data_IF_126517743185
#
_entry.id   IF_126517743185
#
_cell.length_a   1.000
_cell.length_b   1.000
_cell.length_c   1.000
_cell.angle_alpha   90.00
_cell.angle_beta   90.00
_cell.angle_gamma   90.00
#
_symmetry.space_group_name_H-M   'P 1'
#
loop_
_entity.id
_entity.type
_entity.pdbx_description
1 polymer ?
#
# COMPACT_ATOMS: atom_id res chain seq x y z
N UNK A 1 26.58 -19.01 53.72
CA UNK A 1 27.12 -18.87 51.74
C UNK A 1 25.46 -18.88 51.42
N UNK A 2 25.46 -17.53 50.89
CA UNK A 2 24.39 -17.03 50.08
C UNK A 2 24.87 -17.33 48.98
N UNK A 3 23.84 -18.37 48.68
CA UNK A 3 23.59 -18.75 47.08
C UNK A 3 22.97 -17.69 46.22
N UNK A 4 24.58 -18.26 44.84
CA UNK A 4 24.26 -17.05 44.28
C UNK A 4 23.70 -17.40 42.60
N UNK A 5 22.12 -17.54 42.93
CA UNK A 5 20.72 -17.41 42.57
C UNK A 5 20.80 -16.57 41.15
N UNK A 6 21.28 -15.22 41.55
CA UNK A 6 21.26 -14.91 40.12
C UNK A 6 22.21 -14.73 39.33
N UNK A 7 23.21 -15.19 39.35
CA UNK A 7 25.08 -15.74 38.45
C UNK A 7 24.21 -16.65 37.61
N UNK A 8 23.87 -17.51 38.38
CA UNK A 8 23.33 -18.43 37.86
C UNK A 8 22.35 -18.54 36.60
N UNK A 9 21.36 -17.88 37.04
CA UNK A 9 20.43 -17.49 35.85
C UNK A 9 20.54 -16.20 35.11
N UNK A 10 21.36 -15.09 35.46
CA UNK A 10 22.43 -14.98 33.97
C UNK A 10 23.03 -15.99 33.03
N UNK A 11 23.95 -16.77 33.95
CA UNK A 11 24.31 -17.55 33.18
C UNK A 11 23.71 -18.50 32.01
N UNK A 12 22.19 -19.22 32.44
CA UNK A 12 21.36 -19.86 32.38
C UNK A 12 20.64 -18.76 30.92
N UNK A 13 20.53 -17.50 30.89
CA UNK A 13 20.26 -16.63 30.23
C UNK A 13 20.89 -16.19 29.14
N UNK A 14 22.95 -16.18 29.28
CA UNK A 14 23.44 -16.14 28.24
C UNK A 14 23.35 -17.18 27.42
N UNK A 15 23.61 -18.47 28.26
CA UNK A 15 23.81 -19.36 27.41
C UNK A 15 22.53 -20.15 26.71
N UNK A 16 21.15 -19.45 27.12
CA UNK A 16 19.92 -19.86 26.00
C UNK A 16 19.73 -18.46 24.66
N UNK A 17 20.56 -17.70 25.11
CA UNK A 17 20.94 -16.52 23.97
C UNK A 17 21.56 -16.87 22.78
N UNK A 18 22.83 -17.47 23.58
CA UNK A 18 23.91 -18.50 22.46
C UNK A 18 23.96 -19.03 21.62
N UNK A 19 22.46 -19.80 22.08
CA UNK A 19 21.81 -21.49 21.87
C UNK A 19 20.88 -21.22 20.72
N UNK A 20 20.24 -19.92 20.78
CA UNK A 20 19.10 -19.82 20.13
C UNK A 20 19.26 -19.77 18.47
N UNK A 21 18.73 -20.36 17.72
CA UNK A 21 19.05 -20.42 16.42
C UNK A 21 18.97 -19.51 15.86
N UNK A 22 20.02 -18.54 14.39
CA UNK A 22 20.03 -17.28 14.12
C UNK A 22 18.59 -17.31 14.01
N UNK A 23 18.05 -15.66 14.04
CA UNK A 23 16.52 -15.44 13.87
C UNK A 23 16.73 -15.76 12.29
N UNK A 24 16.15 -16.57 11.68
CA UNK A 24 16.05 -17.14 10.18
C UNK A 24 15.05 -15.79 9.56
N UNK A 25 15.96 -14.86 8.64
CA UNK A 25 15.52 -14.03 8.28
C UNK A 25 14.61 -14.77 6.87
N UNK A 26 13.07 -14.61 7.14
CA UNK A 26 12.22 -15.12 6.14
C UNK A 26 12.93 -14.61 4.68
N UNK A 27 13.28 -15.44 3.70
CA UNK A 27 13.61 -14.97 2.76
C UNK A 27 12.78 -13.79 2.27
N UNK A 28 13.53 -12.68 1.57
CA UNK A 28 12.80 -11.68 1.22
C UNK A 28 11.90 -12.17 -0.06
N UNK A 29 10.61 -11.60 -0.18
CA UNK A 29 9.59 -12.21 -1.32
C UNK A 29 9.90 -11.87 -2.54
N UNK A 30 10.31 -12.53 -3.50
CA UNK A 30 9.93 -11.98 -5.16
C UNK A 30 9.62 -10.73 -5.19
N UNK A 31 9.70 -9.80 -6.28
CA UNK A 31 8.90 -8.75 -6.33
C UNK A 31 7.75 -9.13 -7.29
N UNK A 32 7.55 -10.45 -7.99
CA UNK A 32 6.44 -10.59 -8.41
C UNK A 32 5.44 -11.30 -7.72
N UNK A 33 6.31 -11.54 -6.14
CA UNK A 33 5.03 -12.09 -5.40
C UNK A 33 4.54 -11.28 -4.22
N UNK A 34 5.18 -9.91 -3.87
CA UNK A 34 5.00 -8.60 -3.41
C UNK A 34 3.93 -8.01 -4.50
N UNK A 35 4.13 -7.83 -5.77
CA UNK A 35 3.22 -7.49 -6.87
C UNK A 35 1.49 -7.92 -6.91
N UNK A 36 1.80 -9.17 -7.15
CA UNK A 36 0.73 -10.00 -6.75
C UNK A 36 -0.01 -9.91 -5.72
N UNK A 37 0.44 -10.09 -4.25
CA UNK A 37 -0.03 -10.16 -3.29
C UNK A 37 -0.81 -8.70 -2.79
N UNK A 38 -0.12 -7.49 -3.19
CA UNK A 38 -0.57 -6.00 -3.09
C UNK A 38 -1.70 -5.68 -3.59
N UNK A 39 -2.47 -6.41 -3.57
CA UNK A 39 -4.11 -6.19 -4.03
C UNK A 39 -4.62 -4.55 -2.92
N UNK A 40 -5.71 -3.95 -3.41
CA UNK A 40 -6.30 -2.87 -2.88
C UNK A 40 -7.39 -3.58 -1.78
N UNK A 41 -7.00 -3.55 -0.39
CA UNK A 41 -7.98 -3.84 0.66
C UNK A 41 -9.06 -3.02 1.19
N UNK A 42 -10.17 -3.33 1.14
CA UNK A 42 -11.24 -2.82 2.14
C UNK A 42 -11.70 -2.73 2.81
N UNK A 43 -11.42 -3.95 3.37
CA UNK A 43 -12.00 -4.64 4.78
C UNK A 43 -11.20 -5.11 5.54
N UNK A 44 -10.69 -4.79 6.50
CA UNK A 44 -9.46 -5.50 7.53
C UNK A 44 -9.70 -5.85 9.04
N UNK A 45 -8.84 -6.79 9.45
CA UNK A 45 -9.44 -7.15 10.92
C UNK A 45 -9.24 -6.06 11.56
N UNK A 46 -10.55 -6.23 12.23
CA UNK A 46 -10.50 -4.86 13.23
C UNK A 46 -9.90 -5.55 15.09
N UNK A 47 -9.79 -6.34 15.12
CA UNK A 47 -8.58 -6.68 16.32
C UNK A 47 -7.12 -7.19 16.08
N UNK A 48 -6.73 -6.64 14.98
CA UNK A 48 -5.41 -6.11 14.44
C UNK A 48 -4.95 -4.62 15.00
N UNK A 49 -4.29 -4.66 15.73
CA UNK A 49 -3.79 -3.28 16.07
C UNK A 49 -2.14 -3.14 15.20
N UNK A 50 -2.46 -1.69 14.25
CA UNK A 50 -1.21 -1.42 13.48
C UNK A 50 -0.53 -1.13 14.35
N UNK A 51 1.05 -0.96 14.29
CA UNK A 51 2.17 -0.50 15.38
C UNK A 51 2.59 0.51 14.95
N UNK A 52 2.88 2.17 15.58
CA UNK A 52 3.99 2.73 15.32
C UNK A 52 4.80 2.54 14.00
N UNK A 53 6.15 1.71 14.84
CA UNK A 53 6.91 1.17 13.73
C UNK A 53 6.63 0.39 12.52
N UNK A 54 5.30 -0.62 12.51
CA UNK A 54 4.98 -0.48 11.16
C UNK A 54 4.68 0.47 10.39
N UNK A 55 4.28 1.62 10.55
CA UNK A 55 4.11 2.60 9.32
C UNK A 55 5.34 3.21 9.55
N UNK A 56 6.28 3.69 10.83
CA UNK A 56 7.72 4.21 10.27
C UNK A 56 8.13 3.53 9.02
N UNK A 57 8.15 2.25 9.68
CA UNK A 57 8.77 0.89 8.57
C UNK A 57 8.56 1.26 7.33
N UNK A 58 6.88 1.68 6.72
CA UNK A 58 6.42 1.78 5.48
C UNK A 58 6.46 3.08 4.92
N UNK A 59 7.27 3.81 5.56
CA UNK A 59 7.04 5.76 5.51
C UNK A 59 8.43 5.60 4.68
N UNK A 60 9.60 4.66 5.49
CA UNK A 60 11.16 5.01 5.47
C UNK A 60 11.34 4.02 3.62
N UNK A 61 10.58 3.89 3.66
CA UNK A 61 10.79 3.56 1.74
C UNK A 61 11.33 4.73 0.77
N UNK A 62 10.36 5.91 1.30
CA UNK A 62 10.89 7.33 0.88
C UNK A 62 11.66 7.76 0.52
N UNK A 63 12.88 7.38 1.37
CA UNK A 63 14.30 7.21 1.27
C UNK A 63 14.86 6.90 0.21
N UNK A 64 14.53 6.05 -0.62
CA UNK A 64 14.84 5.25 -0.90
C UNK A 64 14.51 5.07 -2.95
N UNK A 65 13.49 5.90 -2.88
CA UNK A 65 12.93 5.87 -4.13
C UNK A 65 12.49 7.15 -5.02
N UNK A 66 12.91 7.53 -6.00
CA UNK A 66 13.33 8.72 -7.16
C UNK A 66 12.02 9.74 -6.31
N UNK A 67 12.35 10.76 -6.90
CA UNK A 67 11.96 11.94 -6.61
C UNK A 67 11.65 13.12 -8.10
N UNK A 68 11.12 13.62 -8.39
CA UNK A 68 11.43 14.71 -9.53
C UNK A 68 11.91 15.84 -9.46
N UNK A 69 13.26 15.99 -9.85
CA UNK A 69 14.84 16.90 -10.15
C UNK A 69 14.88 16.51 -8.02
N UNK A 70 15.15 15.21 -7.84
CA UNK A 70 15.07 14.67 -5.97
C UNK A 70 14.83 16.02 -5.39
N UNK A 71 13.22 16.48 -5.58
CA UNK A 71 12.71 17.66 -4.58
C UNK A 71 12.44 16.97 -3.01
N UNK A 72 12.02 16.07 -2.89
CA UNK A 72 11.42 15.29 -1.81
C UNK A 72 10.19 16.23 -1.13
N UNK A 73 9.26 16.45 -2.28
CA UNK A 73 8.27 17.65 -1.37
C UNK A 73 7.44 16.34 -0.87
N UNK A 74 7.02 15.34 -0.41
CA UNK A 74 6.42 14.22 0.04
C UNK A 74 6.47 14.54 1.54
N UNK A 75 5.35 14.95 2.56
CA UNK A 75 5.13 14.53 3.65
C UNK A 75 4.09 13.46 4.28
N UNK A 76 4.77 13.10 5.29
CA UNK A 76 3.63 11.75 5.58
C UNK A 76 3.18 11.97 6.96
N UNK A 77 1.83 11.92 7.65
CA UNK A 77 1.17 11.90 8.81
C UNK A 77 0.82 10.36 9.31
N UNK A 78 1.64 9.66 9.98
CA UNK A 78 1.15 7.69 10.17
C UNK A 78 -0.19 8.51 11.37
N UNK A 79 -1.42 7.77 11.35
CA UNK A 79 -2.46 7.77 11.56
C UNK A 79 -2.67 6.34 12.52
N UNK A 80 -2.83 6.40 13.64
CA UNK A 80 -3.00 5.06 14.53
C UNK A 80 -4.60 5.38 15.05
N UNK A 81 -4.50 3.63 15.69
CA UNK A 81 -6.46 3.54 15.84
C UNK A 81 -6.82 4.66 16.68
N UNK A 82 -6.09 5.15 17.78
CA UNK A 82 -6.63 5.84 18.54
C UNK A 82 -7.47 7.29 18.03
N UNK A 83 -6.80 7.90 16.90
CA UNK A 83 -6.81 9.06 15.99
C UNK A 83 -7.26 8.39 14.69
N UNK A 84 -7.64 7.22 14.24
CA UNK A 84 -8.35 6.94 13.01
C UNK A 84 -10.04 7.33 12.87
N UNK A 85 -10.33 7.31 13.92
CA UNK A 85 -12.02 8.10 14.05
C UNK A 85 -12.25 9.95 13.48
N UNK A 86 -10.86 10.01 13.26
CA UNK A 86 -10.44 11.55 12.61
C UNK A 86 -10.75 11.80 11.33
N UNK A 87 -9.92 10.28 10.36
CA UNK A 87 -9.99 10.40 9.15
C UNK A 87 -11.20 9.37 8.47
N UNK A 88 -11.80 8.13 8.98
CA UNK A 88 -12.75 7.60 8.42
C UNK A 88 -13.90 8.18 8.09
N UNK A 89 -14.45 9.22 8.79
CA UNK A 89 -15.73 9.68 8.05
C UNK A 89 -15.86 10.46 6.73
N UNK A 90 -14.35 10.79 6.75
CA UNK A 90 -14.25 11.70 5.71
C UNK A 90 -13.56 10.94 4.03
N UNK A 91 -13.50 9.64 4.28
CA UNK A 91 -12.99 8.69 3.33
C UNK A 91 -13.58 8.06 2.73
N UNK A 92 -14.20 7.58 1.13
CA UNK A 92 -14.98 6.86 0.67
C UNK A 92 -13.94 5.58 0.06
N UNK A 93 -14.75 4.59 0.01
CA UNK A 93 -14.57 3.14 -0.53
C UNK A 93 -14.79 2.36 -1.74
N UNK A 94 -14.38 1.67 -2.76
CA UNK A 94 -15.48 1.16 -3.60
C UNK A 94 -16.47 1.43 -4.06
N UNK A 95 -15.89 2.79 -5.28
CA UNK A 95 -17.29 3.32 -5.85
C UNK A 95 -17.56 2.71 -6.59
N UNK A 96 -17.36 1.34 -7.54
CA UNK A 96 -18.11 0.41 -8.24
C UNK A 96 -18.66 -0.22 -6.87
N UNK A 97 -19.14 -0.31 -5.96
CA UNK A 97 -19.85 -1.41 -5.14
C UNK A 97 -20.64 -0.39 -4.01
N UNK A 98 -21.40 0.12 -4.78
CA UNK A 98 -21.97 1.27 -3.77
C UNK A 98 -23.02 0.74 -3.03
N UNK A 99 -23.24 -0.57 -3.62
CA UNK A 99 -24.48 -1.00 -2.54
C UNK A 99 -24.01 -1.76 -1.24
N UNK A 100 -22.66 -1.80 -0.97
CA UNK A 100 -21.55 -2.66 -0.24
C UNK A 100 -21.12 -0.91 1.76
N UNK A 101 -22.00 -0.07 1.12
CA UNK A 101 -21.31 1.23 1.61
C UNK A 101 -19.88 0.94 2.33
N UNK A 102 -18.72 0.75 1.79
CA UNK A 102 -17.62 1.00 2.25
C UNK A 102 -17.27 2.21 2.69
N UNK A 103 -16.02 2.41 3.88
CA UNK A 103 -15.87 1.24 4.75
C UNK A 103 -16.91 0.56 5.81
N UNK A 104 -16.84 -0.22 5.57
CA UNK A 104 -17.82 -1.48 6.58
C UNK A 104 -17.77 -1.39 8.04
N UNK A 105 -18.42 -0.83 8.66
CA UNK A 105 -18.53 -0.61 10.00
C UNK A 105 -17.29 -1.79 10.75
N UNK A 106 -17.75 -3.12 10.55
CA UNK A 106 -17.12 -4.51 11.33
C UNK A 106 -15.41 -4.43 10.77
N UNK A 107 -15.30 -3.88 9.74
CA UNK A 107 -13.97 -4.16 9.11
C UNK A 107 -13.52 -2.63 8.58
N UNK A 108 -13.39 -1.93 9.18
CA UNK A 108 -13.15 -0.70 8.38
C UNK A 108 -11.74 -0.22 8.64
N UNK A 109 -10.91 0.26 8.58
CA UNK A 109 -8.99 0.73 8.76
C UNK A 109 -9.54 1.10 10.01
N UNK A 110 -8.44 0.86 10.43
CA UNK A 110 -8.09 1.46 11.72
C UNK A 110 -6.18 1.97 11.89
N UNK A 111 -5.72 1.86 11.01
CA UNK A 111 -4.57 3.37 10.89
C UNK A 111 -4.67 3.77 9.25
N UNK A 112 -3.78 5.06 9.14
CA UNK A 112 -3.58 5.58 8.22
C UNK A 112 -2.00 6.16 8.12
N UNK A 113 -1.53 6.08 6.73
CA UNK A 113 -0.68 7.43 6.42
C UNK A 113 -1.23 8.39 5.34
N UNK A 114 -1.20 9.59 5.70
CA UNK A 114 -1.87 10.92 5.24
C UNK A 114 -0.75 11.30 4.75
N UNK A 115 -0.63 11.75 3.43
CA UNK A 115 0.11 11.60 2.28
C UNK A 115 -0.12 13.42 2.25
N UNK A 116 1.19 14.01 2.55
CA UNK A 116 0.75 15.81 1.91
C UNK A 116 1.78 16.00 0.86
N UNK A 117 1.64 17.67 0.70
CA UNK A 117 2.91 18.05 -0.13
C UNK A 117 3.60 19.09 0.72
N UNK A 118 4.36 19.75 0.74
CA UNK A 118 5.04 20.84 1.21
C UNK A 118 5.01 21.80 -0.27
N UNK A 119 4.38 21.58 -1.21
CA UNK A 119 4.68 22.67 -2.09
C UNK A 119 2.90 22.26 -3.31
N UNK A 120 2.12 22.86 -3.68
CA UNK A 120 1.28 22.90 -4.70
C UNK A 120 0.90 21.59 -5.32
N UNK A 121 -0.36 20.75 -5.47
CA UNK A 121 0.02 19.81 -6.25
C UNK A 121 0.47 20.16 -8.27
N UNK A 122 1.08 19.08 -8.68
CA UNK A 122 1.40 19.52 -9.95
C UNK A 122 1.58 18.13 -10.43
N UNK A 123 2.46 18.08 -11.38
CA UNK A 123 2.07 16.67 -12.52
C UNK A 123 3.45 15.97 -12.13
N UNK A 124 4.20 16.75 -11.50
CA UNK A 124 5.56 15.82 -10.89
C UNK A 124 5.42 15.64 -9.48
N UNK A 125 4.43 16.44 -8.49
CA UNK A 125 4.12 16.25 -7.23
C UNK A 125 2.69 14.68 -7.50
N UNK A 126 2.36 14.46 -8.32
CA UNK A 126 0.73 13.13 -8.21
C UNK A 126 2.42 12.23 -8.86
N UNK A 127 2.95 12.31 -9.78
CA UNK A 127 4.09 11.09 -10.25
C UNK A 127 4.71 10.96 -9.15
N UNK A 128 5.33 11.43 -8.34
CA UNK A 128 6.22 11.45 -6.71
C UNK A 128 5.39 10.61 -5.69
N UNK A 129 4.08 10.97 -5.93
CA UNK A 129 2.99 10.19 -4.70
C UNK A 129 2.64 9.01 -5.53
N UNK A 130 2.41 8.67 -6.69
CA UNK A 130 2.02 7.16 -7.56
C UNK A 130 3.73 6.50 -6.89
N UNK A 131 4.41 6.79 -6.93
CA UNK A 131 5.72 5.65 -7.13
C UNK A 131 5.88 6.00 -5.07
N UNK A 132 5.97 7.08 -4.29
CA UNK A 132 5.79 6.16 -2.87
C UNK A 132 4.72 5.46 -2.61
N UNK A 133 3.07 6.07 -3.74
CA UNK A 133 2.41 4.96 -2.44
C UNK A 133 2.85 3.21 -2.96
N UNK A 134 2.99 3.13 -4.28
CA UNK A 134 3.06 1.87 -4.88
C UNK A 134 4.32 1.32 -3.63
N UNK A 135 5.55 2.10 -3.44
CA UNK A 135 6.51 1.60 -2.79
C UNK A 135 6.10 1.53 -1.44
N UNK A 136 5.43 2.33 -1.01
CA UNK A 136 5.06 2.07 0.60
C UNK A 136 3.67 0.89 0.49
N UNK A 137 3.20 0.55 -0.12
CA UNK A 137 2.52 -0.31 -0.29
C UNK A 137 2.90 -1.97 -0.38
N UNK A 138 3.92 -1.51 -1.30
CA UNK A 138 4.85 -2.73 -1.52
C UNK A 138 5.46 -3.58 0.04
N UNK A 139 5.62 -2.42 0.83
CA UNK A 139 6.39 -2.27 2.20
C UNK A 139 5.16 -3.08 3.21
N UNK A 140 4.50 -2.41 3.05
CA UNK A 140 3.48 -3.17 3.53
C UNK A 140 2.87 -4.78 3.48
N UNK A 141 2.93 -4.91 2.17
CA UNK A 141 2.32 -6.44 1.88
C UNK A 141 3.90 -6.99 2.02
N UNK A 142 5.34 -6.63 2.18
CA UNK A 142 6.11 -7.56 2.65
C UNK A 142 6.40 -7.47 4.01
N UNK A 143 5.90 -7.09 5.02
CA UNK A 143 5.40 -6.98 6.24
C UNK A 143 4.68 -7.54 6.80
N UNK A 144 3.72 -8.13 5.78
CA UNK A 144 2.74 -8.54 6.21
C UNK A 144 1.20 -7.85 6.19
N UNK A 145 1.37 -6.70 5.89
CA UNK A 145 -0.38 -5.97 6.17
C UNK A 145 -0.26 -5.91 4.50
N UNK A 146 -1.56 -4.89 4.16
CA UNK A 146 -2.28 -4.89 3.52
C UNK A 146 -2.93 -3.16 3.34
N UNK A 147 -3.38 -2.91 1.99
CA UNK A 147 -2.94 -1.31 2.19
C UNK A 147 -4.17 -1.33 1.05
N UNK A 148 -4.95 0.55 1.00
CA UNK A 148 -5.27 1.19 -0.63
C UNK A 148 -4.94 1.86 -0.63
N UNK A 149 -4.75 3.01 -1.95
CA UNK A 149 -4.99 3.98 -1.76
C UNK A 149 -6.31 4.86 -1.95
N UNK A 150 -6.35 5.44 -1.10
CA UNK A 150 -7.78 6.63 -1.26
C UNK A 150 -7.54 7.69 -1.83
N UNK A 151 -8.06 8.08 -2.87
CA UNK A 151 -8.22 10.02 -3.77
C UNK A 151 -9.38 10.06 -3.02
N UNK A 152 -10.09 9.50 -3.00
CA UNK A 152 -12.08 10.00 -2.51
C UNK A 152 -12.10 9.80 -0.86
N UNK A 153 -11.50 11.58 -0.73
CA UNK A 153 -11.78 11.97 0.55
C UNK A 153 -11.63 13.57 0.77
N UNK A 154 -12.18 13.95 1.97
CA UNK A 154 -12.62 15.44 1.89
C UNK A 154 -10.90 15.89 2.46
N UNK A 155 -10.29 16.63 2.06
CA UNK A 155 -8.65 17.18 2.10
C UNK A 155 -8.42 17.98 3.41
N UNK A 156 -10.34 19.51 3.36
CA UNK A 156 -10.30 20.00 4.58
C UNK A 156 -10.41 19.56 5.77
N UNK A 157 -11.43 18.74 5.88
CA UNK A 157 -11.74 17.73 7.33
C UNK A 157 -10.84 17.09 7.48
N UNK A 158 -10.08 16.08 6.88
CA UNK A 158 -8.71 15.99 7.05
C UNK A 158 -7.87 16.55 7.82
N UNK A 159 -7.48 17.80 7.13
CA UNK A 159 -6.28 18.67 7.20
C UNK A 159 -7.22 19.36 9.16
N UNK A 160 -8.02 19.79 9.00
CA UNK A 160 -8.49 20.37 10.29
C UNK A 160 -8.59 19.16 11.49
N UNK A 161 -9.23 17.86 11.16
CA UNK A 161 -9.32 17.10 12.32
C UNK A 161 -7.74 16.65 12.79
N UNK A 162 -7.10 16.45 11.80
CA UNK A 162 -5.45 16.10 12.17
C UNK A 162 -4.63 17.54 12.58
N UNK A 163 -5.08 18.41 12.20
CA UNK A 163 -4.23 19.95 12.77
C UNK A 163 -2.96 19.84 11.80
N UNK A 164 -3.39 19.55 10.62
CA UNK A 164 -2.00 19.93 9.87
C UNK A 164 -2.12 21.04 9.16
N UNK A 165 -0.95 21.73 8.61
CA UNK A 165 -0.75 22.53 8.06
C UNK A 165 -0.50 22.69 6.60
N UNK A 166 -0.24 21.38 6.49
CA UNK A 166 0.19 21.03 4.53
C UNK A 166 -0.86 20.17 4.19
N UNK A 167 -1.33 20.31 2.99
CA UNK A 167 -2.59 20.03 2.47
C UNK A 167 -2.64 18.33 2.25
N UNK A 168 -3.78 17.68 2.98
CA UNK A 168 -3.64 15.89 2.33
C UNK A 168 -3.69 16.21 0.49
N UNK A 169 -3.16 15.00 0.11
CA UNK A 169 -3.02 14.84 -1.29
C UNK A 169 -3.30 13.34 -1.58
N UNK A 170 -3.40 12.73 -0.47
CA UNK A 170 -3.41 10.96 -0.63
C UNK A 170 -3.57 10.42 0.83
N UNK A 171 -4.51 9.35 0.95
CA UNK A 171 -4.37 8.69 2.24
C UNK A 171 -4.24 7.31 1.66
N UNK A 172 -3.45 6.61 2.74
CA UNK A 172 -3.70 5.08 2.94
C UNK A 172 -3.87 4.59 3.97
N UNK A 173 -5.03 3.69 3.58
CA UNK A 173 -5.59 2.73 4.91
C UNK A 173 -4.99 1.37 4.67
N UNK A 174 -4.13 0.89 6.12
CA UNK A 174 -2.94 0.25 6.12
C UNK A 174 -3.45 -0.64 7.47
N UNK A 175 -3.43 -2.36 7.64
CA UNK A 175 -4.00 -3.16 8.18
C UNK A 175 -3.59 -4.18 8.05
N UNK A 176 -3.97 -5.22 8.65
CA UNK A 176 -4.43 -6.91 7.84
C UNK A 176 -5.42 -6.84 7.20
N UNK A 177 -5.62 -7.19 6.38
CA UNK A 177 -6.43 -7.11 5.50
C UNK A 177 -7.51 -8.85 5.28
N UNK A 178 -8.68 -9.01 5.46
CA UNK A 178 -9.53 -10.08 5.58
C UNK A 178 -9.90 -10.68 4.27
N UNK A 179 -10.11 -10.07 3.36
CA UNK A 179 -11.01 -9.94 1.95
C UNK A 179 -9.85 -11.08 1.26
N UNK A 180 -10.28 -11.93 0.23
CA UNK A 180 -10.09 -12.62 -0.67
C UNK A 180 -10.06 -11.72 -1.78
N UNK A 181 -9.08 -11.55 -2.55
CA UNK A 181 -8.60 -10.90 -3.71
C UNK A 181 -8.40 -11.39 -4.92
N UNK A 182 -8.87 -11.61 -5.96
CA UNK A 182 -8.28 -12.19 -7.19
C UNK A 182 -8.43 -11.38 -8.40
N UNK A 183 -7.16 -11.55 -9.11
CA UNK A 183 -7.10 -10.89 -10.37
C UNK A 183 -7.60 -12.01 -11.59
N UNK A 184 -8.49 -11.15 -12.58
CA UNK A 184 -8.74 -12.00 -13.97
C UNK A 184 -8.59 -11.33 -15.00
N UNK A 185 -7.49 -12.01 -16.00
CA UNK A 185 -7.55 -11.48 -16.97
C UNK A 185 -8.52 -11.04 -18.46
N UNK A 186 -8.17 -9.74 -18.46
CA UNK A 186 -9.09 -9.16 -19.85
C UNK A 186 -8.47 -8.76 -20.69
N UNK A 187 -8.92 -8.68 -22.16
CA UNK A 187 -9.12 -8.25 -23.29
C UNK A 187 -8.60 -6.63 -23.13
N UNK A 188 -8.02 -5.95 -24.17
CA UNK A 188 -8.35 -4.41 -24.51
C UNK A 188 -9.58 -4.27 -24.63
N UNK A 189 -10.15 -3.40 -24.07
CA UNK A 189 -11.39 -3.02 -24.32
C UNK A 189 -12.42 -3.64 -23.66
N UNK A 190 -12.25 -4.82 -22.73
CA UNK A 190 -13.16 -5.08 -21.78
C UNK A 190 -13.33 -4.30 -20.69
N UNK A 191 -13.95 -4.39 -19.96
CA UNK A 191 -14.60 -3.68 -18.26
C UNK A 191 -13.82 -3.92 -17.30
N UNK A 192 -12.88 -2.75 -17.19
CA UNK A 192 -12.42 -3.22 -16.03
C UNK A 192 -12.82 -2.83 -14.29
N UNK A 193 -14.38 -2.91 -14.61
CA UNK A 193 -15.25 -2.78 -12.99
C UNK A 193 -14.63 -3.60 -12.56
N UNK A 194 -14.42 -3.63 -11.09
CA UNK A 194 -14.01 -5.24 -10.12
C UNK A 194 -15.72 -4.84 -9.46
N UNK A 195 -15.35 -6.17 -8.88
CA UNK A 195 -16.70 -6.56 -8.67
C UNK A 195 -16.49 -7.95 -7.50
N UNK A 196 -17.68 -8.24 -6.78
CA UNK A 196 -17.49 -9.06 -5.65
C UNK A 196 -18.67 -10.07 -6.27
N UNK A 197 -18.22 -11.48 -6.30
CA UNK A 197 -19.22 -12.37 -5.76
C UNK A 197 -18.99 -13.69 -5.14
N UNK A 198 -19.35 -14.65 -4.60
CA UNK A 198 -19.06 -15.69 -3.71
C UNK A 198 -18.15 -15.34 -2.53
N UNK A 199 -18.25 -14.15 -1.97
CA UNK A 199 -17.38 -13.55 -1.22
C UNK A 199 -15.91 -13.41 -1.53
N UNK A 200 -15.62 -13.23 -2.67
CA UNK A 200 -14.36 -12.87 -3.47
C UNK A 200 -14.18 -11.57 -4.15
N UNK A 201 -13.62 -11.01 -4.01
CA UNK A 201 -13.17 -9.60 -5.00
C UNK A 201 -12.22 -9.84 -6.36
N UNK A 202 -13.23 -9.61 -7.13
CA UNK A 202 -12.23 -9.78 -8.34
C UNK A 202 -12.08 -8.45 -9.20
N UNK A 203 -10.90 -8.48 -9.57
CA UNK A 203 -10.39 -7.53 -10.19
C UNK A 203 -9.37 -7.57 -11.37
N UNK A 204 -10.48 -7.42 -12.55
CA UNK A 204 -10.03 -7.16 -13.74
C UNK A 204 -8.63 -6.44 -14.24
N UNK A 205 -7.58 -7.42 -15.30
CA UNK A 205 -6.55 -6.78 -15.68
C UNK A 205 -6.39 -6.99 -17.04
N UNK A 206 -6.22 -6.45 -17.77
CA UNK A 206 -5.70 -6.30 -19.33
C UNK A 206 -4.43 -7.32 -19.14
N UNK A 207 -4.44 -7.98 -20.07
CA UNK A 207 -2.78 -8.98 -20.30
C UNK A 207 -1.89 -8.03 -21.17
N UNK A 208 -0.81 -8.50 -20.46
CA UNK A 208 0.53 -8.26 -20.43
C UNK A 208 0.54 -7.37 -22.37
N UNK A 209 0.27 -9.03 -23.22
CA UNK A 209 0.16 -8.45 -24.64
C UNK A 209 -0.40 -7.42 -25.47
N UNK A 210 -1.66 -7.18 -24.19
CA UNK A 210 -2.64 -6.16 -24.75
C UNK A 210 -1.93 -4.31 -24.01
N UNK A 211 -0.77 -4.60 -23.12
CA UNK A 211 -0.71 -3.27 -22.60
C UNK A 211 0.30 -2.90 -23.51
N UNK A 212 1.00 -3.77 -24.79
CA UNK A 212 2.47 -3.16 -25.33
C UNK A 212 1.17 -2.25 -26.41
N UNK A 213 1.86 -1.12 -27.20
CA UNK A 213 1.05 -0.71 -28.48
C UNK A 213 2.63 -1.10 -29.51
N UNK A 214 2.40 -2.35 -30.11
CA UNK A 214 2.93 -2.59 -31.57
C UNK A 214 3.57 -1.46 -32.63
N UNK A 215 4.80 -1.73 -33.33
CA UNK A 215 5.28 -1.06 -33.86
C UNK A 215 4.28 -0.63 -35.28
N UNK A 216 4.25 0.52 -35.65
CA UNK A 216 3.45 0.54 -36.57
C UNK A 216 4.26 -0.46 -38.52
N UNK A 217 3.26 -1.00 -38.84
CA UNK A 217 3.91 -1.24 -40.05
C UNK A 217 4.03 0.26 -41.26
N UNK A 218 4.90 1.11 -40.98
CA UNK A 218 4.45 2.18 -42.67
C UNK A 218 5.72 1.40 -43.50
N UNK A 219 4.92 1.33 -44.54
CA UNK A 219 6.07 0.96 -45.58
C UNK A 219 7.23 0.95 -46.13
N UNK A 220 7.37 -0.16 -46.49
CA UNK A 220 9.08 -0.90 -47.08
C UNK A 220 8.41 -1.43 -48.37
N UNK A 221 7.01 -1.17 -48.73
CA UNK A 221 6.46 -1.41 -50.15
C UNK A 221 7.18 -0.46 -50.99
N UNK A 222 8.74 -0.41 -51.21
CA UNK A 222 8.52 0.13 -52.64
C UNK A 222 8.02 -0.47 -53.51
N UNK A 223 7.34 0.19 -54.60
CA UNK A 223 7.23 -0.85 -55.86
C UNK A 223 8.37 -1.44 -56.84
N UNK A 224 8.48 -2.39 -57.17
CA UNK A 224 9.11 -2.86 -57.85
C UNK A 224 9.10 -1.79 -59.25
N UNK A 225 10.36 -1.44 -59.70
CA UNK A 225 10.22 -1.18 -61.18
C UNK A 225 9.78 -2.33 -62.30
N UNK A 226 8.58 -1.79 -62.56
CA UNK A 226 8.09 -2.32 -64.17
C UNK A 226 8.82 -2.60 -64.77
N UNK A 227 9.53 -3.53 -65.63
CA UNK A 227 10.25 -4.20 -66.75
C UNK A 227 9.33 -3.78 -67.83
#
# INVERSE_FOLDING_TARGET
MADDYLGRKMEEYRARSAAAPPHRRKPSAALDSLLQKNRSHRGYDTGFAVREDQLRTIISVNAKIPSARNQQVLRFRPVLADEAHKVLPHIRLGAALPQLHLPAPDSAPNAFIVVCSTIGENRYVDMDTGISAQSMLLKAAEIGLNGICIGAFDKKRIAEALGLELEPILVLAIGKGIEKIETVPIEAGESTVYYRRDGVHYVPKIRPEDLTIPKSRTADSRPEPLE
#
